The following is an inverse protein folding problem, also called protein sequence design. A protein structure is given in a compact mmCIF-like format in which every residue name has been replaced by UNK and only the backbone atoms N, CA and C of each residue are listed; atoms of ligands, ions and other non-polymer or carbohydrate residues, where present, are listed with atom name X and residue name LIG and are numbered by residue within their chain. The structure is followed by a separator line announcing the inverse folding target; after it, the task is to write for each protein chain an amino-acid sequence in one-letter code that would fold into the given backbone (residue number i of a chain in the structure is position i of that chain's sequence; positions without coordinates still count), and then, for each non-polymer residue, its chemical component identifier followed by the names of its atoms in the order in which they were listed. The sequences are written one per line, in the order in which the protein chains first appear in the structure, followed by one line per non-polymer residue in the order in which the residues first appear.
data_IF_781672658391
#
_entry.id   IF_781672658391
#
_cell.length_a   1.000
_cell.length_b   1.000
_cell.length_c   1.000
_cell.angle_alpha   90.00
_cell.angle_beta   90.00
_cell.angle_gamma   90.00
#
_symmetry.space_group_name_H-M   'P 1'
#
loop_
_entity.id
_entity.type
_entity.pdbx_description
1 polymer ?
#
# COMPACT_ATOMS: atom_id res chain seq x y z
N UNK A 1 -30.23 4.80 -20.16
CA UNK A 1 -29.10 5.66 -20.68
C UNK A 1 -27.82 5.81 -19.72
N UNK A 2 -27.04 5.26 -21.06
CA UNK A 2 -25.05 4.98 -20.40
C UNK A 2 -24.82 4.89 -18.97
N UNK A 3 -25.53 4.91 -17.90
CA UNK A 3 -25.04 4.48 -16.60
C UNK A 3 -24.51 3.21 -16.00
N UNK A 4 -24.03 2.28 -17.18
CA UNK A 4 -23.57 0.83 -17.06
C UNK A 4 -22.65 0.42 -17.74
N UNK A 5 -21.65 1.38 -18.57
CA UNK A 5 -20.61 1.25 -19.33
C UNK A 5 -19.55 1.83 -19.10
N UNK A 6 -19.07 2.16 -17.99
CA UNK A 6 -18.18 2.78 -17.37
C UNK A 6 -16.80 1.73 -16.32
N UNK A 7 -17.41 0.07 -16.09
CA UNK A 7 -16.66 -0.10 -15.64
C UNK A 7 -15.58 -1.08 -16.65
N UNK A 8 -14.55 -0.54 -17.20
CA UNK A 8 -13.89 -1.07 -18.05
C UNK A 8 -12.67 -0.01 -18.27
N UNK A 9 -11.33 -0.59 -18.05
CA UNK A 9 -10.86 -2.23 -17.26
C UNK A 9 -10.15 -1.99 -16.19
N UNK A 10 -10.42 -2.02 -14.67
CA UNK A 10 -9.64 -2.03 -13.98
C UNK A 10 -9.42 -3.63 -13.44
N UNK A 11 -9.96 -4.30 -14.08
CA UNK A 11 -9.70 -5.70 -14.22
C UNK A 11 -7.91 -5.93 -14.96
N UNK A 12 -7.92 -4.96 -15.36
CA UNK A 12 -6.38 -4.86 -15.77
C UNK A 12 -5.20 -4.68 -14.98
N UNK A 13 -5.25 -4.30 -13.79
CA UNK A 13 -4.59 -4.05 -12.94
C UNK A 13 -4.10 -5.35 -12.10
N UNK A 14 -4.93 -6.20 -12.10
CA UNK A 14 -4.72 -7.44 -11.34
C UNK A 14 -3.83 -8.63 -12.53
N UNK A 15 -3.77 -8.07 -13.90
CA UNK A 15 -2.59 -8.71 -14.28
C UNK A 15 -0.88 -8.34 -13.50
N UNK A 16 -0.66 -7.23 -13.21
CA UNK A 16 0.45 -7.37 -12.51
C UNK A 16 0.92 -7.75 -11.39
N UNK A 17 -0.01 -8.07 -10.65
CA UNK A 17 0.25 -8.46 -9.52
C UNK A 17 0.95 -10.32 -9.79
N UNK A 18 1.11 -10.87 -11.02
CA UNK A 18 1.46 -12.37 -11.01
C UNK A 18 3.48 -12.58 -11.00
N UNK A 19 3.32 -11.52 -11.58
CA UNK A 19 5.16 -10.40 -11.53
C UNK A 19 6.25 -10.75 -10.80
N UNK A 20 5.43 -9.97 -9.61
CA UNK A 20 6.15 -9.83 -7.86
C UNK A 20 5.41 -10.98 -6.88
N UNK A 21 5.74 -12.17 -7.20
CA UNK A 21 4.94 -13.09 -5.81
C UNK A 21 6.14 -13.59 -4.89
N UNK A 22 7.48 -13.68 -5.59
CA UNK A 22 8.57 -14.10 -4.65
C UNK A 22 9.44 -13.29 -4.24
N UNK A 23 8.96 -11.82 -4.42
CA UNK A 23 10.44 -10.89 -3.42
C UNK A 23 8.89 -10.53 -2.17
N UNK A 24 7.94 -10.33 -2.34
CA UNK A 24 7.12 -9.45 -1.57
C UNK A 24 6.55 -10.25 0.20
N UNK A 25 7.74 -11.37 0.33
CA UNK A 25 7.38 -11.16 2.03
C UNK A 25 8.48 -10.39 2.23
N UNK A 26 9.90 -10.46 1.76
CA UNK A 26 10.28 -9.11 2.31
C UNK A 26 9.76 -8.04 2.39
N UNK A 27 9.03 -7.23 1.48
CA UNK A 27 8.36 -6.00 0.95
C UNK A 27 7.24 -5.59 1.77
N UNK A 28 6.28 -6.76 2.60
CA UNK A 28 5.69 -6.04 3.52
C UNK A 28 5.79 -5.71 4.82
N UNK A 29 7.05 -5.47 4.95
CA UNK A 29 7.64 -4.55 6.10
C UNK A 29 8.40 -3.66 5.55
N UNK A 30 8.46 -3.72 4.05
CA UNK A 30 9.53 -2.42 3.43
C UNK A 30 8.80 -1.06 3.86
N UNK A 31 9.31 -0.33 4.62
CA UNK A 31 8.22 1.17 4.65
C UNK A 31 8.29 1.93 3.15
N UNK A 32 9.05 1.45 2.22
CA UNK A 32 8.90 2.08 1.31
C UNK A 32 7.28 2.02 0.25
N UNK A 33 7.44 0.24 0.19
CA UNK A 33 6.28 0.18 -0.25
C UNK A 33 4.98 0.19 0.51
N UNK A 34 4.95 0.60 2.03
CA UNK A 34 3.35 1.16 2.31
C UNK A 34 3.45 2.86 2.11
N UNK A 35 4.63 3.13 1.80
CA UNK A 35 4.38 4.92 1.29
C UNK A 35 4.04 4.42 -0.23
N UNK A 36 4.79 3.42 -1.02
CA UNK A 36 3.92 3.54 -2.18
C UNK A 36 2.11 3.56 -2.23
N UNK A 37 1.67 2.51 -1.55
CA UNK A 37 0.43 1.89 -1.27
C UNK A 37 -0.10 3.70 -0.63
N UNK A 38 0.02 4.08 0.53
CA UNK A 38 -0.61 5.16 0.89
C UNK A 38 -0.72 6.00 -0.52
N UNK A 39 0.56 6.34 -1.32
CA UNK A 39 0.36 7.80 -2.04
C UNK A 39 -0.79 7.06 -3.09
N UNK A 40 -0.49 5.71 -3.75
CA UNK A 40 -1.97 4.99 -4.23
C UNK A 40 -3.07 5.09 -3.75
N UNK A 41 -3.74 5.12 -2.48
CA UNK A 41 -4.62 5.33 -1.85
C UNK A 41 -5.72 6.72 -2.09
N UNK A 42 -4.15 7.58 -1.24
CA UNK A 42 -4.53 9.07 -1.37
C UNK A 42 -5.18 9.61 -3.19
N UNK A 43 -4.42 9.36 -3.67
CA UNK A 43 -4.50 9.19 -5.50
C UNK A 43 -6.16 8.44 -5.75
N UNK A 44 -6.41 7.56 -5.11
CA UNK A 44 -7.88 6.56 -5.62
C UNK A 44 -8.76 7.51 -4.94
N UNK A 45 -8.15 8.34 -3.59
CA UNK A 45 -9.55 8.96 -2.96
C UNK A 45 -9.86 10.31 -3.68
N UNK A 46 -8.86 11.22 -3.93
CA UNK A 46 -9.12 12.60 -5.12
C UNK A 46 -9.53 11.95 -6.40
N UNK A 47 -9.51 10.73 -6.69
CA UNK A 47 -10.29 10.52 -7.87
C UNK A 47 -11.45 9.89 -7.88
N UNK A 48 -12.07 10.01 -6.30
CA UNK A 48 -13.51 9.67 -6.36
C UNK A 48 -13.89 8.08 -6.15
N UNK A 49 -12.39 6.93 -6.05
CA UNK A 49 -12.84 5.73 -6.75
C UNK A 49 -12.96 5.26 -5.13
N UNK A 50 -12.40 5.71 -4.25
CA UNK A 50 -12.75 5.19 -2.51
C UNK A 50 -13.93 6.19 -2.04
N UNK A 51 -14.91 5.64 -1.42
CA UNK A 51 -15.36 6.53 -0.16
C UNK A 51 -14.37 7.11 1.07
N UNK A 52 -14.71 7.92 2.12
CA UNK A 52 -14.09 8.65 3.06
C UNK A 52 -13.91 7.55 4.01
N UNK A 53 -14.81 6.43 4.04
CA UNK A 53 -15.00 5.36 5.05
C UNK A 53 -13.56 4.50 4.84
N UNK A 54 -14.00 4.00 3.57
CA UNK A 54 -13.05 3.19 3.21
C UNK A 54 -11.86 3.45 3.19
N UNK A 55 -11.04 4.95 2.42
CA UNK A 55 -10.14 5.46 2.47
C UNK A 55 -9.19 5.77 3.70
N UNK A 56 -10.11 6.07 5.06
CA UNK A 56 -10.02 6.39 6.67
C UNK A 56 -9.34 4.77 7.14
N UNK A 57 -10.46 3.79 6.73
CA UNK A 57 -10.05 2.63 7.36
C UNK A 57 -8.32 1.73 6.70
N UNK A 58 -8.52 2.26 5.20
CA UNK A 58 -7.05 1.40 4.53
C UNK A 58 -5.94 2.42 5.07
N UNK A 59 -6.19 3.78 5.43
CA UNK A 59 -5.07 4.51 5.65
C UNK A 59 -4.42 4.18 7.26
N UNK A 60 -5.30 4.11 8.21
CA UNK A 60 -5.06 3.34 9.40
C UNK A 60 -4.29 2.59 9.27
N UNK A 61 -4.59 1.52 8.87
CA UNK A 61 -4.21 0.10 8.52
C UNK A 61 -2.61 0.01 7.83
N UNK A 62 -2.48 0.82 7.07
CA UNK A 62 -1.35 1.30 6.23
C UNK A 62 -0.19 2.05 6.98
N UNK A 63 -0.76 2.84 7.87
CA UNK A 63 0.05 3.49 8.83
C UNK A 63 0.39 2.85 9.91
N UNK A 64 -0.41 1.96 10.56
CA UNK A 64 0.36 0.88 11.57
C UNK A 64 1.19 0.09 11.20
N UNK A 65 1.11 -0.44 10.19
CA UNK A 65 1.98 -1.37 9.76
C UNK A 65 3.53 0.15 9.21
N UNK A 66 3.46 0.78 8.71
CA UNK A 66 4.20 1.42 8.72
C UNK A 66 5.11 2.20 9.65
N UNK A 67 4.36 2.21 10.71
CA UNK A 67 4.56 2.23 12.48
C UNK A 67 5.89 1.36 12.89
N UNK A 68 5.24 0.20 12.67
CA UNK A 68 6.43 -1.02 12.95
C UNK A 68 7.47 -1.51 12.23
N UNK A 69 6.87 -1.44 10.65
CA UNK A 69 7.98 -1.24 9.85
C UNK A 69 9.56 -0.41 10.14
N UNK A 70 8.99 1.00 10.52
CA UNK A 70 9.96 1.87 11.02
C UNK A 70 10.55 1.70 12.60
N UNK A 71 9.50 1.17 13.19
CA UNK A 71 10.15 0.52 14.78
C UNK A 71 11.28 -1.23 14.38
N UNK A 72 11.41 -1.18 13.50
CA UNK A 72 11.67 -3.10 12.95
C UNK A 72 13.32 -2.03 12.87
N UNK A 73 13.22 -1.39 11.63
CA UNK A 73 14.69 -0.98 11.13
C UNK A 73 14.94 -0.11 11.98
N UNK A 74 14.51 0.89 13.11
CA UNK A 74 15.57 1.43 14.12
C UNK A 74 15.70 0.52 15.10
N UNK A 75 15.44 -0.58 15.46
CA UNK A 75 15.95 -1.84 16.34
C UNK A 75 17.20 -2.15 15.49
N UNK A 76 17.16 -2.46 14.33
CA UNK A 76 18.10 -3.03 13.23
C UNK A 76 19.22 -2.43 13.19
N UNK A 77 19.12 -0.94 13.21
CA UNK A 77 20.04 -0.06 12.63
C UNK A 77 20.86 0.00 14.34
N UNK A 78 20.11 -0.20 15.09
CA UNK A 78 21.05 0.11 16.92
C UNK A 78 21.69 -1.04 17.39
N UNK A 79 21.03 -2.09 16.70
CA UNK A 79 21.66 -3.61 17.06
C UNK A 79 23.04 -3.44 15.93
N UNK A 80 23.29 -3.27 15.08
CA UNK A 80 24.05 -3.41 14.34
C UNK A 80 25.49 -2.28 14.36
N UNK A 81 25.10 -1.01 15.39
CA UNK A 81 26.17 -0.19 15.74
C UNK A 81 26.90 -0.67 16.94
N UNK A 82 26.06 -1.60 17.52
CA UNK A 82 26.47 -2.19 19.15
C UNK A 82 27.48 -3.04 19.03
N UNK A 83 27.74 -3.90 17.75
CA UNK A 83 28.60 -5.41 17.22
C UNK A 83 29.66 -4.67 17.01
#
# INVERSE_FOLDING_TARGET
MIHKLFTWPIDTVVFVGKKVKDEVDKELYDADEIQKKLVNLEMMYEMEEVTDAQYEEQYNELMERYRVAKEMEQESMKNSLDE
#
